data_IF_880680224342
#
_entry.id   IF_880680224342
#
_cell.length_a   1.000
_cell.length_b   1.000
_cell.length_c   1.000
_cell.angle_alpha   90.00
_cell.angle_beta   90.00
_cell.angle_gamma   90.00
#
_symmetry.space_group_name_H-M   'P 1'
#
loop_
_entity.id
_entity.type
_entity.pdbx_description
1 polymer ?
#
# COMPACT_ATOMS: atom_id res chain seq x y z
N UNK A 1 18.85 10.16 16.90
CA UNK A 1 19.46 8.59 15.82
C UNK A 1 17.86 7.64 15.83
N UNK A 2 17.06 7.85 14.49
CA UNK A 2 15.45 7.34 14.10
C UNK A 2 16.45 5.81 14.54
N UNK A 3 15.58 4.78 15.03
CA UNK A 3 16.06 3.30 15.23
C UNK A 3 16.68 2.62 14.00
N UNK A 4 17.85 2.18 14.19
CA UNK A 4 18.64 1.52 13.37
C UNK A 4 17.72 0.09 13.57
N UNK A 5 16.65 0.01 12.82
CA UNK A 5 16.02 -1.50 12.51
C UNK A 5 17.08 -1.69 11.25
N UNK A 6 17.97 -2.70 11.78
CA UNK A 6 18.89 -4.15 11.12
C UNK A 6 17.86 -4.61 10.61
N UNK A 7 17.68 -4.57 8.80
CA UNK A 7 17.20 -4.61 7.80
C UNK A 7 17.77 -5.31 7.31
N UNK A 8 18.00 -6.99 7.21
CA UNK A 8 18.29 -7.79 6.28
C UNK A 8 18.69 -7.13 4.95
N UNK A 9 20.07 -7.43 4.45
CA UNK A 9 20.33 -7.11 3.04
C UNK A 9 19.13 -7.02 1.99
N UNK A 10 18.82 -8.21 1.82
CA UNK A 10 17.17 -8.24 0.83
C UNK A 10 16.00 -7.25 0.85
N UNK A 11 15.87 -7.49 2.28
CA UNK A 11 14.60 -6.63 2.73
C UNK A 11 15.46 -4.52 2.60
N UNK A 12 15.92 -4.66 2.96
CA UNK A 12 16.67 -3.03 2.56
C UNK A 12 16.50 -2.95 0.90
N UNK A 13 17.08 -4.11 0.02
CA UNK A 13 17.23 -3.78 -1.51
C UNK A 13 15.63 -3.91 -1.81
N UNK A 14 14.16 -4.12 -1.36
CA UNK A 14 13.47 -4.39 -1.87
C UNK A 14 12.38 -2.78 -1.33
N UNK A 15 13.03 -2.83 -0.09
CA UNK A 15 12.44 -1.37 0.34
C UNK A 15 12.91 -0.30 -0.34
N UNK A 16 14.62 -0.35 -0.62
CA UNK A 16 14.64 0.74 -1.36
C UNK A 16 14.28 1.02 -2.87
N UNK A 17 13.63 -0.21 -3.41
CA UNK A 17 13.24 -0.81 -4.45
C UNK A 17 11.95 0.32 -4.96
N UNK A 18 11.04 -0.07 -3.44
CA UNK A 18 9.76 0.21 -3.44
C UNK A 18 9.48 2.04 -3.28
N UNK A 19 10.54 2.40 -2.27
CA UNK A 19 10.59 3.79 -2.26
C UNK A 19 10.96 4.37 -3.11
N UNK A 20 11.85 3.98 -4.32
CA UNK A 20 12.00 4.56 -5.39
C UNK A 20 10.77 4.72 -6.18
N UNK A 21 9.95 3.46 -6.59
CA UNK A 21 8.90 3.68 -7.50
C UNK A 21 7.94 4.48 -6.93
N UNK A 22 7.90 4.54 -5.49
CA UNK A 22 6.68 5.77 -5.03
C UNK A 22 7.12 6.49 -5.49
N UNK A 23 8.38 7.38 -5.34
CA UNK A 23 9.14 8.61 -5.36
C UNK A 23 8.74 9.10 -7.04
N UNK A 24 9.29 8.05 -7.89
CA UNK A 24 9.40 8.15 -8.95
C UNK A 24 8.27 8.24 -9.90
N UNK A 25 7.31 7.34 -9.54
CA UNK A 25 6.18 7.14 -10.92
C UNK A 25 5.01 7.88 -9.53
N UNK A 26 4.84 8.37 -8.46
CA UNK A 26 4.03 8.55 -7.82
C UNK A 26 4.54 9.90 -6.87
N UNK A 27 5.45 10.32 -7.00
CA UNK A 27 5.88 11.58 -6.33
C UNK A 27 5.47 11.43 -4.52
N UNK A 28 5.59 10.09 -4.05
CA UNK A 28 5.44 10.09 -2.79
C UNK A 28 6.44 9.68 -1.89
N UNK A 29 7.00 10.22 -0.89
CA UNK A 29 8.05 10.52 -0.25
C UNK A 29 7.92 9.63 1.14
N UNK A 30 8.44 8.50 1.61
CA UNK A 30 8.24 7.51 2.47
C UNK A 30 9.75 7.03 3.07
N UNK A 31 9.95 7.22 4.29
CA UNK A 31 11.45 6.53 5.12
C UNK A 31 11.52 4.87 4.50
N UNK A 32 12.22 4.47 4.15
CA UNK A 32 12.94 2.86 3.89
C UNK A 32 12.42 1.98 4.65
N UNK A 33 12.58 2.54 6.29
CA UNK A 33 11.94 1.82 7.17
C UNK A 33 10.18 1.38 7.37
N UNK A 34 9.89 2.43 6.85
CA UNK A 34 7.85 2.44 6.50
C UNK A 34 7.80 1.07 5.57
N UNK A 35 8.65 1.59 3.99
CA UNK A 35 8.27 0.70 3.19
C UNK A 35 8.92 -0.98 3.21
N UNK A 36 9.94 -1.03 4.36
CA UNK A 36 10.19 -2.36 4.62
C UNK A 36 9.27 -2.86 6.07
N UNK A 37 8.93 -2.07 6.45
CA UNK A 37 7.68 -2.90 7.40
C UNK A 37 6.41 -3.02 6.45
N UNK A 38 6.13 -2.71 5.66
CA UNK A 38 4.98 -2.97 4.57
C UNK A 38 4.92 -3.80 4.28
N UNK A 39 6.48 -4.30 3.31
CA UNK A 39 6.87 -5.59 2.71
C UNK A 39 7.09 -6.44 3.52
N UNK A 40 7.55 -6.31 4.79
CA UNK A 40 7.23 -7.31 6.26
C UNK A 40 6.13 -8.11 6.18
N UNK A 41 4.47 -6.96 6.67
CA UNK A 41 3.50 -7.46 6.61
C UNK A 41 2.99 -8.16 5.46
N UNK A 42 3.02 -7.29 4.08
CA UNK A 42 2.32 -8.10 3.01
C UNK A 42 3.08 -9.56 2.73
N UNK A 43 4.46 -9.30 2.77
CA UNK A 43 5.32 -11.07 2.37
C UNK A 43 4.16 -12.27 3.51
N UNK A 44 4.05 -11.72 5.16
CA UNK A 44 3.65 -12.56 6.00
C UNK A 44 2.23 -12.77 5.43
N UNK A 45 1.06 -11.49 5.14
CA UNK A 45 0.14 -12.29 4.30
C UNK A 45 -0.05 -13.27 3.19
N UNK A 46 0.96 -13.76 2.19
CA UNK A 46 1.59 -13.94 1.51
C UNK A 46 1.64 -15.64 2.10
N UNK A 47 2.66 -15.76 2.85
CA UNK A 47 3.39 -16.93 3.70
C UNK A 47 1.66 -17.79 4.59
N UNK A 48 0.91 -16.61 5.24
CA UNK A 48 -0.23 -17.09 5.40
C UNK A 48 -1.23 -17.96 4.58
N UNK A 49 -1.81 -17.28 3.51
CA UNK A 49 -2.66 -17.59 2.56
C UNK A 49 -2.10 -18.47 1.86
N UNK A 50 -1.13 -18.75 1.12
CA UNK A 50 -0.39 -20.24 0.69
C UNK A 50 0.25 -21.03 1.64
N UNK A 51 0.14 -20.71 2.64
CA UNK A 51 0.72 -22.00 3.95
C UNK A 51 1.81 -22.59 3.69
N UNK A 52 2.88 -21.30 3.50
CA UNK A 52 4.32 -21.67 3.15
C UNK A 52 5.21 -20.97 4.09
N UNK A 53 6.31 -21.24 4.41
CA UNK A 53 7.40 -20.91 5.20
C UNK A 53 7.57 -18.95 4.95
N UNK A 54 7.60 -17.85 5.73
CA UNK A 54 7.95 -16.78 5.33
C UNK A 54 9.26 -16.76 4.38
N UNK A 55 9.86 -17.43 4.60
CA UNK A 55 11.32 -17.40 3.64
C UNK A 55 11.12 -17.59 1.95
N UNK A 56 10.12 -18.51 2.08
CA UNK A 56 9.82 -19.11 1.01
C UNK A 56 8.66 -18.29 0.06
N UNK A 57 7.80 -17.24 1.17
CA UNK A 57 7.26 -15.93 0.57
C UNK A 57 7.71 -14.64 -0.24
N UNK A 58 9.30 -15.18 -0.20
CA UNK A 58 10.36 -13.68 -0.30
C UNK A 58 10.25 -13.80 -2.14
N UNK A 59 9.84 -14.90 -2.61
CA UNK A 59 9.87 -15.43 -3.54
C UNK A 59 8.67 -14.74 -4.77
N UNK A 60 8.46 -14.52 -4.00
CA UNK A 60 6.74 -14.03 -4.81
C UNK A 60 7.02 -12.07 -4.56
N UNK A 61 7.92 -11.56 -3.67
CA UNK A 61 7.99 -10.48 -3.76
C UNK A 61 8.78 -9.84 -4.65
N UNK A 62 8.67 -9.77 -5.92
CA UNK A 62 9.18 -10.12 -7.15
C UNK A 62 9.05 -7.76 -7.48
N UNK A 63 9.96 -7.64 -8.35
CA UNK A 63 9.89 -5.99 -9.23
C UNK A 63 8.55 -5.57 -9.26
N UNK A 64 7.82 -6.52 -10.48
CA UNK A 64 6.52 -6.15 -10.74
C UNK A 64 5.63 -6.41 -9.78
N UNK A 65 5.66 -7.32 -8.56
CA UNK A 65 4.43 -7.10 -8.06
C UNK A 65 5.34 -5.58 -6.88
N UNK A 66 6.14 -5.31 -6.20
CA UNK A 66 6.17 -4.04 -5.94
C UNK A 66 5.61 -2.62 -6.58
N UNK A 67 6.19 -2.94 -8.12
CA UNK A 67 5.80 -1.75 -8.69
C UNK A 67 4.23 -1.81 -8.77
N UNK A 68 3.08 -2.93 -8.74
CA UNK A 68 1.37 -3.28 -8.76
C UNK A 68 1.51 -2.63 -6.76
N UNK A 69 2.40 -3.05 -6.18
CA UNK A 69 1.95 -2.57 -4.45
C UNK A 69 2.50 -1.13 -4.07
N UNK A 70 3.21 -0.30 -4.82
CA UNK A 70 3.51 1.64 -4.90
C UNK A 70 2.15 2.08 -5.73
N UNK A 71 1.04 1.46 -6.63
CA UNK A 71 0.24 1.96 -7.75
C UNK A 71 -0.83 1.77 -6.90
N UNK A 72 -0.99 0.25 -6.22
CA UNK A 72 -1.84 0.22 -4.53
C UNK A 72 -2.00 1.32 -3.98
N UNK A 73 -0.54 1.44 -3.27
CA UNK A 73 -0.28 2.89 -2.15
C UNK A 73 -0.75 4.06 -2.58
N UNK A 74 -0.53 4.09 -3.80
CA UNK A 74 -0.95 6.17 -4.32
C UNK A 74 -1.99 6.21 -4.55
N UNK A 75 -2.78 4.77 -5.22
CA UNK A 75 -4.49 5.00 -4.65
C UNK A 75 -4.97 5.05 -3.93
N UNK A 76 -4.31 4.19 -2.78
CA UNK A 76 -5.38 4.34 -1.39
C UNK A 76 -5.01 5.83 -1.14
N UNK A 77 -3.49 6.35 -1.00
CA UNK A 77 -3.37 7.69 -0.67
C UNK A 77 -4.48 8.97 -1.20
N UNK A 78 -4.87 8.79 -2.54
CA UNK A 78 -5.54 9.33 -3.25
C UNK A 78 -6.78 9.07 -2.88
N UNK A 79 -7.18 8.47 -2.48
CA UNK A 79 -8.85 7.77 -2.20
C UNK A 79 -8.71 8.70 -0.92
N UNK A 80 -8.15 8.60 0.55
CA UNK A 80 -7.74 8.58 1.25
C UNK A 80 -7.94 10.23 1.73
N UNK A 81 -7.41 10.71 0.06
CA UNK A 81 -7.29 12.55 0.44
C UNK A 81 -8.83 13.55 -0.36
N UNK A 82 -9.17 12.49 -0.65
CA UNK A 82 -10.71 12.57 -1.18
C UNK A 82 -11.42 12.61 -0.16
N UNK A 83 -12.21 14.14 0.07
CA UNK A 83 -13.06 14.22 1.13
C UNK A 83 -14.45 12.97 0.80
N UNK A 84 -14.69 12.14 2.11
CA UNK A 84 -15.93 11.52 1.81
C UNK A 84 -16.97 11.85 1.02
N UNK A 85 -17.33 11.10 0.04
CA UNK A 85 -18.52 11.47 -0.66
C UNK A 85 -19.46 12.37 0.35
N UNK A 86 -20.15 13.13 0.06
CA UNK A 86 -21.12 13.87 0.56
C UNK A 86 -22.64 12.88 0.87
N UNK A 87 -22.50 12.28 1.58
CA UNK A 87 -23.51 11.15 1.98
C UNK A 87 -25.00 12.09 1.97
N UNK A 88 -25.74 12.00 0.60
CA UNK A 88 -26.72 12.57 0.84
C UNK A 88 -28.03 11.85 1.02
N UNK A 89 -28.67 11.82 1.70
CA UNK A 89 -29.88 10.85 2.36
C UNK A 89 -30.53 10.62 1.13
N UNK A 90 -31.15 9.35 1.20
CA UNK A 90 -32.20 8.50 0.68
C UNK A 90 -33.39 9.39 0.87
N UNK A 91 -33.70 9.85 1.85
CA UNK A 91 -35.00 10.32 2.35
C UNK A 91 -34.96 11.85 0.98
N UNK A 92 -33.91 12.58 1.02
CA UNK A 92 -33.92 13.36 0.50
C UNK A 92 -34.33 13.38 -0.71
N UNK A 93 -33.35 12.19 -2.07
CA UNK A 93 -33.61 11.85 -3.04
C UNK A 93 -35.09 11.47 -3.60
N UNK A 94 -36.13 11.16 -2.55
CA UNK A 94 -37.24 10.53 -2.72
C UNK A 94 -38.18 11.63 -2.89
N UNK A 95 -37.84 13.35 -2.23
CA UNK A 95 -38.76 14.22 -2.37
C UNK A 95 -38.88 14.84 -3.23
N UNK A 96 -37.45 15.05 -4.14
CA UNK A 96 -37.75 15.55 -5.25
C UNK A 96 -38.18 15.02 -6.91
N UNK A 97 -38.62 13.68 -6.32
CA UNK A 97 -39.23 12.80 -7.07
C UNK A 97 -40.90 12.71 -7.93
N UNK A 98 -41.43 13.46 -6.75
CA UNK A 98 -42.55 13.50 -6.39
C UNK A 98 -43.66 14.96 -6.64
N UNK A 99 -42.43 15.88 -6.80
CA UNK A 99 -42.95 17.39 -7.01
C UNK A 99 -43.19 17.57 -8.54
N UNK A 100 -43.61 15.90 -9.82
CA UNK A 100 -43.64 16.38 -11.29
C UNK A 100 -44.98 15.38 -11.02
#
# INVERSE_FOLDING_TARGET
MPDDVHLTPWLLERAEYLVRELHERHGLDVAVSTAAEDIVWWRDQIAERLRIQKKSANRYVTDDALGAFADHIAQCVENGHKPAAEVISIAERRRGKRAT
#
